data_IF_472879736905
#
_entry.id   IF_472879736905
#
_cell.length_a   1.000
_cell.length_b   1.000
_cell.length_c   1.000
_cell.angle_alpha   90.00
_cell.angle_beta   90.00
_cell.angle_gamma   90.00
#
_symmetry.space_group_name_H-M   'P 1'
#
loop_
_entity.id
_entity.type
_entity.pdbx_description
1 polymer ?
#
# COMPACT_ATOMS: atom_id res chain seq x y z
N UNK A 1 3.71 -18.66 3.23
CA UNK A 1 4.63 -19.59 2.39
C UNK A 1 6.12 -18.99 2.23
N UNK A 2 6.34 -17.98 2.09
CA UNK A 2 8.26 -17.65 1.94
C UNK A 2 8.86 -17.77 3.05
N UNK A 3 8.08 -17.35 4.41
CA UNK A 3 8.73 -17.04 5.34
C UNK A 3 8.44 -18.87 6.35
N UNK A 4 7.28 -19.44 6.03
CA UNK A 4 7.48 -20.78 6.23
C UNK A 4 8.02 -22.07 5.43
N UNK A 5 8.48 -22.07 4.24
CA UNK A 5 8.89 -23.27 3.61
C UNK A 5 10.31 -22.67 2.74
N UNK A 6 10.31 -21.67 2.28
CA UNK A 6 11.40 -20.87 1.53
C UNK A 6 12.74 -20.54 2.34
N UNK A 7 12.34 -19.61 3.33
CA UNK A 7 13.77 -18.77 4.58
C UNK A 7 13.79 -19.81 5.60
N UNK A 8 15.08 -19.74 5.46
CA UNK A 8 16.19 -20.52 6.04
C UNK A 8 17.42 -19.72 6.72
N UNK A 9 17.74 -18.01 6.76
CA UNK A 9 18.04 -17.06 7.39
C UNK A 9 18.19 -17.53 8.56
N UNK A 10 18.52 -15.94 9.16
CA UNK A 10 18.70 -15.61 10.98
C UNK A 10 17.10 -14.98 10.85
N UNK A 11 16.73 -15.75 12.04
CA UNK A 11 14.95 -14.73 12.20
C UNK A 11 15.32 -13.39 12.36
N UNK A 12 15.80 -12.47 11.82
CA UNK A 12 16.06 -11.18 12.09
C UNK A 12 15.37 -9.93 10.65
N UNK A 13 14.32 -9.39 11.25
CA UNK A 13 14.09 -8.23 9.89
C UNK A 13 14.20 -6.84 10.41
N UNK A 14 14.61 -6.01 9.58
CA UNK A 14 14.50 -4.76 9.45
C UNK A 14 13.27 -4.42 8.69
N UNK A 15 12.49 -3.46 9.15
CA UNK A 15 10.81 -2.65 8.55
C UNK A 15 11.33 -1.44 8.82
N UNK A 16 10.59 -1.02 7.53
CA UNK A 16 10.26 0.53 7.91
C UNK A 16 9.29 1.15 9.09
N UNK A 17 9.44 2.36 9.83
CA UNK A 17 8.79 2.36 11.00
C UNK A 17 6.84 3.13 10.68
N UNK A 18 7.07 3.14 9.02
CA UNK A 18 6.08 3.80 8.38
C UNK A 18 5.13 2.68 7.85
N UNK A 19 4.57 1.85 8.26
CA UNK A 19 4.46 0.77 7.41
C UNK A 19 2.56 0.02 7.83
N UNK A 20 2.12 -1.16 7.19
CA UNK A 20 0.67 -1.54 7.40
C UNK A 20 1.26 -2.83 8.64
N UNK A 21 0.26 -3.08 9.85
CA UNK A 21 0.11 -4.08 10.45
C UNK A 21 0.53 -5.94 9.87
N UNK A 22 -0.07 -5.51 8.90
CA UNK A 22 -0.67 -6.57 8.08
C UNK A 22 0.93 -7.35 7.40
N UNK A 23 1.87 -6.15 7.22
CA UNK A 23 3.15 -6.46 6.50
C UNK A 23 4.13 -6.83 7.56
N UNK A 24 3.87 -6.25 8.95
CA UNK A 24 4.62 -6.70 10.33
C UNK A 24 3.82 -8.14 10.93
N UNK A 25 3.13 -8.26 10.90
CA UNK A 25 2.46 -9.71 11.66
C UNK A 25 2.44 -10.74 10.93
N UNK A 26 3.25 -11.29 9.80
CA UNK A 26 3.85 -12.24 9.73
C UNK A 26 5.12 -12.36 9.78
N UNK A 27 6.01 -11.80 10.03
CA UNK A 27 7.39 -11.95 11.69
C UNK A 27 7.08 -12.18 12.41
N UNK A 28 5.92 -11.40 13.06
CA UNK A 28 6.03 -11.83 14.27
C UNK A 28 5.27 -12.99 14.72
N UNK A 29 4.53 -13.61 13.83
CA UNK A 29 4.21 -14.91 14.13
C UNK A 29 4.93 -15.84 14.03
N UNK A 30 5.71 -15.75 12.85
CA UNK A 30 7.12 -16.63 12.91
C UNK A 30 8.21 -16.63 13.72
N UNK A 31 8.09 -15.55 15.06
CA UNK A 31 8.84 -15.48 16.07
C UNK A 31 10.61 -14.53 15.20
N UNK A 32 10.28 -13.64 14.62
CA UNK A 32 11.66 -12.85 13.96
C UNK A 32 11.54 -11.99 14.83
N UNK A 33 13.04 -11.59 15.51
CA UNK A 33 13.55 -10.30 16.09
C UNK A 33 13.67 -9.38 15.11
N UNK A 34 12.66 -7.99 15.14
CA UNK A 34 12.14 -6.78 14.75
C UNK A 34 13.06 -5.35 14.93
N UNK A 35 13.82 -5.00 14.10
CA UNK A 35 14.03 -3.70 14.05
C UNK A 35 13.60 -2.56 12.96
N UNK A 36 13.62 -1.19 13.13
CA UNK A 36 12.49 -0.39 12.52
C UNK A 36 13.49 0.81 12.22
N UNK A 37 14.13 1.25 10.54
CA UNK A 37 14.44 2.68 10.54
C UNK A 37 13.31 3.10 10.10
N UNK A 38 14.07 4.55 10.38
CA UNK A 38 13.25 5.86 9.42
C UNK A 38 12.78 6.05 8.86
N UNK A 39 11.57 6.29 8.82
CA UNK A 39 11.58 7.24 7.48
C UNK A 39 11.59 8.92 7.10
N UNK A 40 11.76 9.44 6.51
CA UNK A 40 11.71 10.60 6.29
C UNK A 40 10.24 11.18 5.51
N UNK A 41 10.21 12.62 6.50
CA UNK A 41 9.02 13.93 6.01
C UNK A 41 8.65 13.39 4.69
N UNK A 42 9.32 13.22 3.59
CA UNK A 42 9.28 12.96 2.32
C UNK A 42 9.05 11.75 1.90
N UNK A 43 8.94 11.18 2.62
CA UNK A 43 8.56 9.64 2.56
C UNK A 43 9.98 8.81 2.27
N UNK A 44 10.90 9.23 2.08
CA UNK A 44 12.29 8.67 1.61
C UNK A 44 12.66 7.74 2.81
N UNK A 45 13.66 6.81 2.54
CA UNK A 45 14.24 6.49 3.56
C UNK A 45 15.48 7.30 4.42
N UNK A 46 15.65 6.83 5.59
CA UNK A 46 16.53 7.73 6.42
C UNK A 46 17.81 6.77 6.50
N UNK A 47 18.94 6.41 5.76
CA UNK A 47 19.86 6.23 5.39
C UNK A 47 20.52 5.62 6.52
N UNK A 48 20.65 6.78 7.37
CA UNK A 48 21.89 6.74 9.07
C UNK A 48 20.86 5.85 9.83
N UNK A 49 19.78 5.80 9.45
CA UNK A 49 18.92 4.91 10.50
C UNK A 49 18.97 3.71 10.09
N UNK A 50 18.33 3.16 8.77
CA UNK A 50 18.45 1.94 8.56
C UNK A 50 19.77 1.16 8.34
N UNK A 51 21.41 1.88 8.23
CA UNK A 51 22.35 1.27 8.28
C UNK A 51 22.63 0.82 10.19
N UNK A 52 22.39 1.96 11.07
CA UNK A 52 22.34 1.57 12.41
C UNK A 52 21.40 0.32 12.89
N UNK A 53 20.16 -0.05 12.00
CA UNK A 53 19.20 -0.84 12.33
C UNK A 53 20.40 -1.93 11.92
N UNK A 54 19.83 -2.02 10.79
CA UNK A 54 21.04 -3.12 10.03
C UNK A 54 22.45 -3.64 11.11
N UNK A 55 23.15 -2.99 11.65
CA UNK A 55 24.15 -3.33 12.12
C UNK A 55 24.08 -3.65 13.15
N UNK A 56 22.85 -3.77 14.14
CA UNK A 56 22.06 -4.44 15.23
C UNK A 56 22.04 -5.49 14.65
N UNK A 57 21.52 -6.02 13.33
CA UNK A 57 21.06 -7.49 12.79
C UNK A 57 22.79 -8.11 12.50
N UNK A 58 24.00 -7.58 12.34
CA UNK A 58 25.08 -7.71 11.69
C UNK A 58 24.94 -8.07 9.99
N UNK A 59 24.16 -7.11 9.36
CA UNK A 59 23.54 -7.69 7.90
C UNK A 59 23.15 -8.90 7.89
N UNK A 60 22.64 -9.74 8.94
CA UNK A 60 22.45 -10.85 8.31
C UNK A 60 20.60 -10.96 8.74
N UNK A 61 19.77 -11.19 7.66
CA UNK A 61 18.37 -11.59 7.85
C UNK A 61 17.37 -11.10 6.95
N UNK A 62 16.67 -10.43 7.12
CA UNK A 62 15.38 -9.62 5.88
C UNK A 62 15.87 -8.39 6.21
N UNK A 63 15.69 -7.40 5.31
CA UNK A 63 15.66 -6.16 4.58
C UNK A 63 14.33 -6.06 3.57
N UNK A 64 12.93 -5.55 4.55
CA UNK A 64 11.61 -5.19 3.84
C UNK A 64 11.85 -3.47 3.63
N UNK A 65 11.85 -3.16 2.67
CA UNK A 65 10.78 -1.96 2.18
C UNK A 65 10.50 -2.31 1.18
N UNK A 66 9.48 -0.92 0.99
CA UNK A 66 8.19 -0.44 0.19
C UNK A 66 8.97 0.82 -0.21
N UNK A 67 8.22 0.83 -1.47
CA UNK A 67 7.91 2.40 -1.81
C UNK A 67 6.27 3.15 -1.63
N UNK A 68 6.05 4.24 -1.23
CA UNK A 68 5.04 4.42 -0.94
C UNK A 68 4.01 5.57 -1.86
N UNK A 69 2.59 5.06 -1.91
CA UNK A 69 1.55 5.94 -3.05
C UNK A 69 2.03 6.43 -3.90
N UNK A 70 3.01 4.88 -4.37
CA UNK A 70 3.02 4.87 -5.85
C UNK A 70 4.32 5.63 -6.08
N UNK A 71 5.02 6.61 -5.30
CA UNK A 71 5.89 7.31 -5.56
C UNK A 71 7.20 6.47 -5.46
N UNK A 72 8.55 6.77 -6.19
CA UNK A 72 9.93 6.48 -5.72
C UNK A 72 10.72 7.16 -4.68
N UNK A 73 9.99 6.49 -3.71
CA UNK A 73 10.46 7.41 -2.41
C UNK A 73 12.05 6.35 -1.66
N UNK A 74 11.99 5.35 -2.53
CA UNK A 74 13.43 4.72 -2.92
C UNK A 74 14.72 4.73 -3.34
N UNK A 75 14.03 5.77 -4.19
CA UNK A 75 15.36 6.50 -5.23
C UNK A 75 16.62 7.03 -4.42
N UNK A 76 16.53 7.84 -3.28
CA UNK A 76 17.50 8.04 -2.70
C UNK A 76 18.65 7.26 -2.05
N UNK A 77 17.99 6.51 -1.41
CA UNK A 77 18.15 5.05 -0.76
C UNK A 77 19.10 3.96 -1.81
N UNK A 78 18.68 4.30 -3.16
CA UNK A 78 19.30 3.16 -4.62
C UNK A 78 20.32 2.55 -4.69
N UNK A 79 21.59 3.31 -3.59
CA UNK A 79 23.12 3.41 -4.33
C UNK A 79 23.21 2.54 -2.65
N UNK A 80 22.74 2.27 -2.10
CA UNK A 80 22.99 1.80 -0.73
C UNK A 80 21.86 0.37 -0.73
N UNK A 81 20.71 0.25 -1.12
CA UNK A 81 19.95 -0.78 -1.17
C UNK A 81 21.42 -1.86 -2.39
N UNK A 82 21.54 -1.40 -3.66
CA UNK A 82 22.18 -1.58 -4.55
C UNK A 82 23.65 -2.36 -3.74
N UNK A 83 24.40 -1.85 -3.04
CA UNK A 83 25.80 -2.16 -2.21
C UNK A 83 25.07 -3.23 -1.26
N UNK A 84 23.89 -3.51 -0.66
CA UNK A 84 23.72 -4.30 0.08
C UNK A 84 23.33 -5.69 -0.43
N UNK A 85 22.30 -5.72 -1.47
CA UNK A 85 22.14 -6.53 -2.60
C UNK A 85 23.40 -7.64 -3.07
N UNK A 86 24.19 -6.34 -3.75
CA UNK A 86 25.97 -7.29 -3.55
C UNK A 86 26.57 -7.96 -2.92
N UNK A 87 26.40 -7.65 -1.67
CA UNK A 87 26.95 -8.20 -0.66
C UNK A 87 26.36 -9.79 -0.50
N UNK A 88 24.96 -9.60 -0.88
CA UNK A 88 24.78 -10.57 -0.66
C UNK A 88 24.42 -11.78 0.54
N UNK A 89 24.85 -10.85 1.96
CA UNK A 89 24.71 -11.35 3.59
C UNK A 89 23.06 -11.00 3.61
N UNK A 90 22.51 -10.50 3.24
CA UNK A 90 20.58 -9.79 3.47
C UNK A 90 19.83 -10.45 1.95
N UNK A 91 18.92 -10.84 2.86
CA UNK A 91 18.04 -10.60 1.92
C UNK A 91 17.15 -9.82 1.70
N UNK A 92 16.78 -9.26 0.48
CA UNK A 92 16.22 -7.91 0.21
C UNK A 92 14.73 -8.57 0.26
N UNK A 93 13.54 -7.88 0.24
CA UNK A 93 12.09 -8.36 -0.11
C UNK A 93 12.02 -6.47 -0.65
N UNK A 94 11.37 -6.38 -1.45
CA UNK A 94 10.94 -5.24 -2.22
C UNK A 94 8.99 -5.49 -1.95
N UNK A 95 8.22 -4.99 -1.39
CA UNK A 95 6.70 -5.26 -1.47
C UNK A 95 6.73 -3.91 -2.02
N UNK A 96 6.57 -3.93 -3.00
CA UNK A 96 5.90 -2.92 -4.72
C UNK A 96 4.60 -3.04 -4.73
N UNK A 97 3.50 -3.41 -3.68
CA UNK A 97 2.37 -3.35 -3.89
C UNK A 97 1.70 -1.78 -4.23
N UNK A 98 1.91 -1.09 -3.47
CA UNK A 98 2.23 0.48 -4.49
C UNK A 98 2.51 0.92 -4.72
N UNK A 99 3.50 0.35 -5.84
CA UNK A 99 4.14 0.87 -7.07
C UNK A 99 4.32 -0.25 -8.34
N UNK A 100 3.35 -1.23 -8.33
CA UNK A 100 3.07 -2.25 -9.13
C UNK A 100 2.76 -1.70 -10.34
N UNK A 101 2.12 -0.78 -10.65
CA UNK A 101 2.04 0.09 -12.50
C UNK A 101 3.03 0.48 -12.68
N UNK A 102 3.52 1.22 -11.94
CA UNK A 102 5.04 2.19 -12.41
C UNK A 102 6.01 1.25 -13.57
N UNK A 103 6.31 2.36 -14.65
CA UNK A 103 7.10 1.47 -15.54
C UNK A 103 8.19 0.47 -15.41
N UNK A 104 8.58 0.50 -14.12
CA UNK A 104 9.20 -0.46 -13.36
C UNK A 104 9.89 -0.63 -12.34
N UNK A 105 9.75 -1.38 -11.90
CA UNK A 105 10.47 -1.26 -10.58
C UNK A 105 11.21 -0.52 -9.73
N UNK A 106 11.62 -0.33 -8.33
CA UNK A 106 12.05 0.96 -8.40
C UNK A 106 13.64 0.72 -7.97
N UNK A 107 13.71 -0.46 -7.53
CA UNK A 107 15.13 -1.53 -7.06
C UNK A 107 15.22 -3.03 -7.54
N UNK A 108 16.34 -3.36 -7.71
CA UNK A 108 16.91 -4.86 -7.35
C UNK A 108 16.31 -5.22 -6.21
N UNK A 109 15.62 -6.11 -6.19
CA UNK A 109 15.42 -7.32 -4.98
C UNK A 109 15.65 -8.59 -4.90
N UNK A 110 15.79 -9.60 -3.70
CA UNK A 110 16.03 -10.62 -4.15
C UNK A 110 14.18 -11.40 -4.11
N UNK A 111 13.40 -11.09 -3.54
CA UNK A 111 12.35 -11.58 -3.41
C UNK A 111 11.18 -10.44 -3.45
N UNK A 112 10.41 -10.41 -4.24
CA UNK A 112 9.03 -9.03 -4.87
C UNK A 112 7.71 -9.72 -3.98
N UNK A 113 6.91 -8.73 -3.68
CA UNK A 113 5.74 -9.27 -3.27
C UNK A 113 4.57 -8.09 -3.74
N UNK A 114 3.44 -8.44 -4.71
CA UNK A 114 2.37 -7.45 -4.32
C UNK A 114 1.21 -8.26 -4.09
N UNK A 115 0.04 -7.10 -4.27
CA UNK A 115 -1.14 -7.43 -4.54
C UNK A 115 -1.76 -6.66 -5.12
N UNK A 116 -2.30 -7.63 -6.53
CA UNK A 116 -3.02 -6.83 -7.38
C UNK A 116 -4.44 -6.71 -7.03
N UNK A 117 -5.20 -7.28 -6.07
CA UNK A 117 -6.35 -6.08 -5.20
C UNK A 117 -6.33 -4.62 -5.32
N UNK A 118 -5.37 -4.37 -4.91
CA UNK A 118 -5.11 -3.31 -4.62
C UNK A 118 -5.22 -2.47 -6.03
N UNK A 119 -4.85 -2.40 -7.25
CA UNK A 119 -5.08 -1.80 -8.00
C UNK A 119 -6.33 -2.30 -8.93
N UNK A 120 -6.55 -3.48 -9.23
CA UNK A 120 -7.48 -4.01 -9.98
C UNK A 120 -8.84 -4.59 -9.25
N UNK A 121 -10.28 -4.12 -9.20
CA UNK A 121 -11.32 -4.93 -8.71
C UNK A 121 -11.40 -6.42 -8.78
N UNK A 122 -10.27 -6.89 -8.19
CA UNK A 122 -10.15 -8.38 -8.17
C UNK A 122 -10.72 -9.41 -6.45
N UNK A 123 -11.41 -10.39 -6.31
CA UNK A 123 -11.91 -10.58 -5.16
C UNK A 123 -10.71 -10.88 -4.34
N UNK A 124 -9.44 -11.35 -5.36
CA UNK A 124 -8.29 -12.26 -4.36
C UNK A 124 -7.06 -12.13 -5.00
N UNK A 125 -6.06 -12.34 -4.83
CA UNK A 125 -4.86 -12.40 -5.82
C UNK A 125 -3.58 -11.45 -5.14
N UNK A 126 -2.42 -12.04 -5.32
CA UNK A 126 -1.04 -11.42 -4.70
C UNK A 126 -0.24 -12.38 -5.88
N UNK A 127 0.91 -11.47 -5.39
CA UNK A 127 2.29 -11.99 -6.30
C UNK A 127 3.05 -12.11 -5.45
N UNK A 128 3.84 -13.39 -5.90
CA UNK A 128 5.10 -13.72 -4.99
C UNK A 128 6.34 -13.84 -6.03
N UNK A 129 7.08 -13.13 -6.02
CA UNK A 129 8.30 -13.51 -7.20
C UNK A 129 9.74 -13.46 -6.81
N UNK A 130 10.61 -13.91 -7.60
CA UNK A 130 12.22 -14.08 -7.04
C UNK A 130 13.05 -13.63 -8.56
N UNK A 131 14.26 -12.78 -8.60
CA UNK A 131 14.97 -12.97 -9.36
C UNK A 131 16.43 -13.73 -9.20
N UNK A 132 16.26 -14.37 -7.71
CA UNK A 132 17.42 -15.27 -7.54
C UNK A 132 17.22 -16.81 -6.97
N UNK A 133 16.44 -16.83 -6.88
CA UNK A 133 16.01 -18.32 -6.47
C UNK A 133 14.11 -18.85 -7.52
N UNK A 134 14.21 -20.32 -7.72
CA UNK A 134 12.43 -20.17 -8.22
C UNK A 134 11.90 -20.39 -6.90
N UNK A 135 10.40 -19.83 -6.80
CA UNK A 135 9.89 -20.26 -5.31
C UNK A 135 8.96 -21.47 -5.85
N UNK A 136 9.02 -22.51 -5.01
CA UNK A 136 8.19 -23.48 -5.06
C UNK A 136 7.59 -23.54 -3.97
N UNK A 137 6.09 -23.94 -3.80
CA UNK A 137 5.71 -24.19 -2.52
C UNK A 137 4.69 -25.58 -3.05
N UNK A 138 4.83 -26.27 -2.04
CA UNK A 138 3.94 -27.26 -1.99
C UNK A 138 2.49 -27.49 -1.44
N UNK A 139 1.88 -26.14 -0.14
CA UNK A 139 0.98 -26.02 0.11
C UNK A 139 0.13 -25.10 -0.52
N UNK A 140 -0.30 -24.94 -1.76
CA UNK A 140 -0.94 -23.97 -2.34
C UNK A 140 -2.12 -24.55 -1.93
N UNK A 141 -3.33 -24.23 -1.48
CA UNK A 141 -4.59 -24.60 -1.75
C UNK A 141 -4.95 -24.04 -3.11
N UNK A 142 -5.93 -24.81 -3.61
CA UNK A 142 -7.31 -24.37 -4.68
C UNK A 142 -8.05 -22.83 -3.84
N UNK A 143 -8.20 -21.97 -4.94
CA UNK A 143 -8.84 -20.80 -4.68
C UNK A 143 -9.93 -20.61 -3.44
N UNK A 144 -10.24 -20.21 -2.20
CA UNK A 144 -11.35 -20.04 -1.28
C UNK A 144 -12.92 -19.75 -2.31
N UNK A 145 -13.48 -19.89 -2.61
CA UNK A 145 -14.61 -20.17 -3.62
C UNK A 145 -15.49 -19.43 -2.09
N UNK A 146 -16.16 -19.69 -1.32
CA UNK A 146 -16.34 -18.34 -0.42
C UNK A 146 -16.45 -17.04 -0.23
N UNK A 147 -14.59 -16.79 0.14
CA UNK A 147 -14.44 -15.85 0.37
C UNK A 147 -14.59 -14.83 -1.20
N UNK A 148 -14.64 -15.77 -2.29
CA UNK A 148 -14.56 -14.95 -3.89
C UNK A 148 -16.13 -14.84 -3.77
N UNK A 149 -16.87 -15.31 -3.67
CA UNK A 149 -18.10 -15.22 -3.92
C UNK A 149 -18.93 -14.28 -3.19
N UNK A 150 -18.72 -14.12 -1.95
CA UNK A 150 -19.22 -13.04 -1.13
C UNK A 150 -18.61 -11.66 -1.32
N UNK A 151 -17.04 -11.51 -1.62
CA UNK A 151 -16.44 -10.24 -2.21
C UNK A 151 -17.29 -9.93 -3.71
N UNK A 152 -17.61 -10.86 -4.32
CA UNK A 152 -18.63 -10.73 -6.24
C UNK A 152 -20.05 -10.08 -5.28
N UNK A 153 -20.80 -11.00 -4.47
CA UNK A 153 -22.07 -10.20 -4.00
C UNK A 153 -22.00 -8.97 -3.78
N UNK A 154 -21.02 -8.75 -2.21
CA UNK A 154 -21.13 -7.20 -2.00
C UNK A 154 -20.61 -6.01 -2.70
N UNK A 155 -19.63 -6.91 -4.04
CA UNK A 155 -19.35 -5.72 -4.51
C UNK A 155 -20.47 -5.73 -5.67
N UNK A 156 -21.86 -6.31 -6.34
CA UNK A 156 -22.69 -5.86 -6.89
C UNK A 156 -23.77 -5.17 -6.60
N UNK A 157 -23.89 -5.35 -4.90
CA UNK A 157 -25.09 -4.86 -4.10
C UNK A 157 -24.39 -3.34 -3.56
N UNK A 158 -22.97 -2.84 -3.68
CA UNK A 158 -22.30 -1.71 -3.72
C UNK A 158 -22.43 -1.21 -5.09
N UNK A 159 -22.37 -1.85 -6.35
CA UNK A 159 -22.61 -0.70 -7.73
C UNK A 159 -23.77 -0.57 -7.34
N UNK A 160 -25.29 -1.38 -7.10
CA UNK A 160 -26.35 -1.37 -7.46
C UNK A 160 -26.52 0.22 -6.39
N UNK A 161 -26.01 -0.20 -4.56
CA UNK A 161 -26.34 1.49 -4.16
C UNK A 161 -25.57 2.21 -4.63
N UNK A 162 -24.81 2.45 -5.34
CA UNK A 162 -23.63 3.77 -5.48
C UNK A 162 -24.72 3.99 -6.47
N UNK A 163 -25.41 3.49 -7.62
CA UNK A 163 -26.45 3.88 -8.79
C UNK A 163 -27.84 3.76 -7.96
N UNK A 164 -27.91 4.47 -7.20
CA UNK A 164 -28.79 4.73 -6.26
C UNK A 164 -30.41 3.92 -6.53
N UNK A 165 -30.15 2.50 -6.08
CA UNK A 165 -30.91 1.68 -6.28
C UNK A 165 -31.77 1.57 -4.59
N UNK A 166 -33.11 1.93 -4.61
CA UNK A 166 -33.45 2.04 -3.13
C UNK A 166 -34.14 0.57 -2.85
N UNK A 167 -33.88 -0.35 -3.40
CA UNK A 167 -33.93 -1.58 -2.46
C UNK A 167 -32.63 -2.02 -2.00
N UNK A 168 -31.82 -1.83 -2.39
CA UNK A 168 -30.26 -1.93 -1.34
C UNK A 168 -29.53 -0.90 -0.53
N UNK A 169 -29.43 -1.60 0.60
CA UNK A 169 -28.90 -0.71 1.61
C UNK A 169 -27.49 -0.99 2.33
N UNK A 170 -26.72 -0.33 2.46
CA UNK A 170 -25.37 -0.13 2.98
C UNK A 170 -25.12 -1.49 3.62
N UNK A 171 -25.72 -1.83 4.88
CA UNK A 171 -26.13 -3.17 6.02
C UNK A 171 -26.11 -4.39 5.02
N UNK A 172 -26.25 -4.37 3.76
CA UNK A 172 -26.67 -5.86 2.93
C UNK A 172 -24.78 -5.90 2.47
N UNK A 173 -23.98 -5.43 2.39
CA UNK A 173 -22.70 -5.57 1.83
C UNK A 173 -21.73 -5.43 2.29
N UNK A 174 -21.93 -4.50 3.40
CA UNK A 174 -20.63 -3.42 3.75
C UNK A 174 -20.18 -4.98 4.93
N UNK A 175 -21.44 -6.02 5.67
CA UNK A 175 -20.59 -6.89 6.51
C UNK A 175 -19.72 -7.91 5.59
N UNK A 176 -20.27 -8.56 4.56
CA UNK A 176 -19.75 -9.24 3.41
C UNK A 176 -18.40 -8.30 3.12
N UNK A 177 -17.91 -7.58 2.77
CA UNK A 177 -17.12 -6.65 3.08
C UNK A 177 -15.87 -7.18 3.94
N UNK A 178 -16.34 -7.12 5.25
CA UNK A 178 -15.92 -7.56 6.01
C UNK A 178 -15.69 -9.03 6.59
N UNK A 179 -16.30 -9.64 6.40
CA UNK A 179 -16.02 -11.28 5.99
C UNK A 179 -14.76 -11.54 5.19
N UNK A 180 -15.07 -11.22 3.98
CA UNK A 180 -14.05 -11.33 3.15
C UNK A 180 -12.70 -10.62 3.54
N UNK A 181 -12.80 -9.76 4.52
CA UNK A 181 -10.87 -9.74 5.20
C UNK A 181 -10.54 -10.33 5.90
N UNK A 182 -11.59 -10.99 6.79
CA UNK A 182 -11.07 -12.42 7.85
C UNK A 182 -10.56 -13.35 7.14
N UNK A 183 -10.51 -13.90 5.81
CA UNK A 183 -10.20 -15.06 5.04
C UNK A 183 -8.73 -14.20 5.06
N UNK A 184 -8.15 -12.96 5.08
CA UNK A 184 -6.53 -12.68 4.99
C UNK A 184 -5.81 -13.00 5.82
N UNK A 185 -6.72 -12.80 7.05
CA UNK A 185 -5.99 -12.96 8.74
C UNK A 185 -6.04 -14.82 8.70
N UNK A 186 -5.89 -15.91 7.52
CA UNK A 186 -6.07 -17.17 7.32
C UNK A 186 -4.19 -17.30 7.05
N UNK A 187 -3.52 -18.28 7.64
CA UNK A 187 -2.34 -18.60 7.79
C UNK A 187 -1.97 -19.20 5.87
N UNK A 188 -2.72 -19.98 5.54
CA UNK A 188 -3.40 -20.69 4.38
C UNK A 188 -2.83 -19.85 3.00
N UNK A 189 -2.10 -20.11 1.79
CA UNK A 189 -1.69 -19.90 1.04
C UNK A 189 -2.53 -20.52 -0.22
N UNK A 190 -3.30 -19.68 -0.89
CA UNK A 190 -4.79 -20.07 -1.86
C UNK A 190 -4.05 -19.36 -3.34
N UNK A 191 -4.67 -20.42 -4.55
CA UNK A 191 -4.12 -20.46 -5.64
C UNK A 191 -5.07 -18.75 -6.09
N UNK A 192 -4.70 -18.37 -7.51
CA UNK A 192 -5.47 -17.24 -7.67
C UNK A 192 -6.88 -17.60 -8.28
N UNK A 193 -8.45 -17.18 -8.01
CA UNK A 193 -9.60 -17.52 -8.53
C UNK A 193 -9.49 -17.62 -10.08
N UNK A 194 -10.26 -18.25 -10.58
CA UNK A 194 -10.53 -18.19 -11.79
C UNK A 194 -11.22 -16.65 -12.81
N UNK A 195 -12.16 -16.01 -11.95
CA UNK A 195 -11.96 -14.56 -11.96
C UNK A 195 -11.75 -13.69 -11.73
N UNK A 196 -10.67 -13.74 -10.37
CA UNK A 196 -9.20 -12.92 -10.75
C UNK A 196 -8.19 -13.23 -11.82
N UNK A 197 -8.18 -13.98 -11.97
CA UNK A 197 -7.35 -14.12 -13.70
C UNK A 197 -7.87 -13.64 -14.57
N UNK A 198 -8.91 -14.16 -15.19
CA UNK A 198 -9.52 -13.61 -15.80
C UNK A 198 -9.71 -11.35 -16.24
N UNK A 199 -9.78 -10.79 -15.21
CA UNK A 199 -10.09 -9.63 -14.57
C UNK A 199 -8.36 -9.35 -14.73
N UNK A 200 -7.39 -10.22 -14.81
CA UNK A 200 -5.97 -9.89 -14.56
C UNK A 200 -5.91 -10.04 -16.27
N UNK A 201 -5.86 -10.56 -16.41
CA UNK A 201 -5.71 -10.96 -18.16
C UNK A 201 -6.17 -9.73 -19.01
N UNK A 202 -7.50 -9.54 -18.98
CA UNK A 202 -8.20 -8.41 -19.74
C UNK A 202 -7.93 -7.36 -19.32
N UNK A 203 -8.03 -6.45 -18.01
CA UNK A 203 -7.89 -5.30 -17.58
C UNK A 203 -7.37 -4.44 -18.84
N UNK A 204 -8.17 -3.34 -18.94
CA UNK A 204 -7.31 -1.97 -19.26
C UNK A 204 -6.52 -1.22 -18.61
N UNK A 205 -5.23 -1.87 -18.52
CA UNK A 205 -4.58 -0.90 -17.73
C UNK A 205 -3.61 0.19 -18.29
N UNK A 206 -3.77 0.74 -19.98
CA UNK A 206 -3.60 1.66 -19.96
C UNK A 206 -4.72 2.71 -19.50
N UNK A 207 -6.07 2.49 -19.46
CA UNK A 207 -6.98 3.74 -18.78
C UNK A 207 -6.59 3.87 -17.35
N UNK A 208 -6.39 2.19 -16.53
CA UNK A 208 -5.96 2.63 -15.14
C UNK A 208 -4.97 3.06 -15.15
N UNK A 209 -3.96 3.47 -15.72
CA UNK A 209 -2.59 4.16 -15.69
C UNK A 209 -2.92 5.68 -16.12
N UNK A 210 -3.30 5.55 -16.62
CA UNK A 210 -3.86 6.95 -17.23
C UNK A 210 -4.75 7.85 -16.75
N UNK A 211 -5.83 7.69 -16.31
CA UNK A 211 -6.52 7.88 -15.46
C UNK A 211 -6.00 8.36 -13.96
N UNK A 212 -5.25 7.47 -13.85
CA UNK A 212 -4.58 7.56 -11.95
C UNK A 212 -3.79 9.10 -12.10
N UNK A 213 -2.61 8.90 -13.35
CA UNK A 213 -1.68 10.04 -13.03
C UNK A 213 -2.53 11.40 -13.60
N UNK A 214 -4.06 11.49 -14.87
CA UNK A 214 -4.68 11.99 -15.08
C UNK A 214 -5.08 13.03 -13.63
N UNK A 215 -5.46 12.32 -12.69
CA UNK A 215 -6.03 12.37 -11.34
C UNK A 215 -5.04 13.12 -10.50
N UNK A 216 -4.00 12.44 -10.42
CA UNK A 216 -2.98 12.91 -9.13
C UNK A 216 -2.73 14.01 -9.33
N UNK A 217 -2.32 14.35 -11.06
CA UNK A 217 -1.82 15.86 -11.44
C UNK A 217 -2.73 16.53 -11.29
N UNK A 218 -3.66 16.60 -11.66
CA UNK A 218 -4.98 17.47 -11.21
C UNK A 218 -5.06 17.67 -9.33
N UNK A 219 -4.68 16.95 -8.92
CA UNK A 219 -5.36 16.90 -7.06
C UNK A 219 -3.62 17.91 -7.19
N UNK A 220 -2.43 17.68 -7.49
CA UNK A 220 -1.34 18.40 -7.64
C UNK A 220 -0.93 19.61 -7.96
N UNK A 221 -1.41 20.12 -8.63
CA UNK A 221 -1.55 21.25 -9.32
C UNK A 221 -2.63 22.23 -9.06
N UNK A 222 -3.57 21.88 -8.25
CA UNK A 222 -4.97 22.58 -8.01
C UNK A 222 -5.49 22.90 -6.30
N UNK A 223 -4.54 22.38 -5.41
CA UNK A 223 -4.69 22.28 -3.99
C UNK A 223 -3.50 23.10 -3.43
N UNK A 224 -4.55 24.23 -3.52
CA UNK A 224 -3.76 25.50 -2.85
C UNK A 224 -4.39 26.06 -1.33
N UNK A 225 -4.13 25.13 -0.42
CA UNK A 225 -4.55 25.77 0.87
C UNK A 225 -3.41 25.30 1.63
N UNK A 226 -3.22 26.57 2.88
CA UNK A 226 -2.05 26.90 3.48
C UNK A 226 -1.97 26.24 4.77
N UNK A 227 -2.72 25.18 4.95
CA UNK A 227 -2.50 24.18 6.31
C UNK A 227 -2.59 23.00 5.66
N UNK A 228 -2.68 22.64 3.93
CA UNK A 228 -1.93 21.31 3.63
C UNK A 228 -0.64 21.71 3.22
N UNK A 229 -0.02 20.56 2.54
CA UNK A 229 1.43 20.51 2.19
C UNK A 229 1.49 19.32 1.74
N UNK A 230 1.90 19.80 -0.10
CA UNK A 230 2.24 18.50 -0.61
C UNK A 230 3.45 17.98 -0.93
N UNK A 231 3.25 16.43 0.11
CA UNK A 231 4.53 16.08 -0.07
C UNK A 231 5.20 15.65 -1.38
N UNK A 232 4.28 15.73 -2.05
CA UNK A 232 4.84 15.23 -4.18
C UNK A 232 4.47 16.21 -4.87
N UNK A 233 5.43 17.59 -5.42
CA UNK A 233 4.43 18.62 -6.17
C UNK A 233 4.33 18.34 -7.59
N UNK A 234 5.00 17.39 -8.08
CA UNK A 234 4.96 16.67 -9.34
C UNK A 234 4.36 15.36 -9.35
N UNK A 235 4.20 14.77 -10.94
CA UNK A 235 4.08 13.50 -11.14
C UNK A 235 5.07 12.98 -11.80
N UNK A 236 6.06 12.90 -11.40
CA UNK A 236 6.83 12.50 -12.34
C UNK A 236 6.46 11.13 -13.46
N UNK A 237 7.83 10.91 -14.76
CA UNK A 237 7.22 10.46 -15.65
C UNK A 237 7.33 8.56 -15.60
N UNK A 238 6.61 7.95 -15.93
CA UNK A 238 6.86 6.57 -15.73
C UNK A 238 6.14 6.00 -13.78
N UNK A 239 5.61 6.91 -12.83
CA UNK A 239 5.62 7.05 -11.89
C UNK A 239 3.75 7.02 -12.16
N UNK A 240 2.84 6.09 -11.31
CA UNK A 240 0.99 5.64 -11.50
C UNK A 240 1.21 5.37 -9.64
N UNK A 241 0.26 7.12 -9.47
CA UNK A 241 -0.32 7.01 -8.31
C UNK A 241 -1.28 6.34 -7.64
N UNK A 242 -0.67 5.54 -6.08
CA UNK A 242 -1.77 4.52 -5.83
C UNK A 242 -2.38 5.82 -5.22
N UNK A 243 -1.81 6.52 -4.30
CA UNK A 243 -2.64 7.80 -4.04
C UNK A 243 -2.11 9.04 -4.25
N UNK A 244 -3.03 10.00 -3.64
CA UNK A 244 -2.22 11.20 -3.69
C UNK A 244 -2.07 11.85 -2.36
N UNK A 245 -0.31 11.79 -1.54
CA UNK A 245 -0.57 11.69 -0.01
C UNK A 245 -0.44 13.28 0.38
N UNK A 246 -1.16 14.05 1.18
CA UNK A 246 -0.96 15.08 1.91
C UNK A 246 -0.60 15.18 3.53
N UNK A 247 0.29 16.08 4.20
CA UNK A 247 0.36 16.50 5.29
C UNK A 247 -0.92 17.39 5.14
N UNK A 248 -1.20 17.48 6.55
CA UNK A 248 -2.20 18.47 6.72
C UNK A 248 -1.34 19.12 8.35
N UNK A 249 -1.27 20.36 8.61
CA UNK A 249 -0.42 21.55 9.53
C UNK A 249 -1.65 21.37 11.03
N UNK A 250 -0.78 21.60 11.70
CA UNK A 250 -1.51 21.85 12.83
C UNK A 250 -2.12 21.10 14.13
N UNK A 251 -2.13 19.98 13.76
CA UNK A 251 -2.78 18.98 14.17
C UNK A 251 -4.44 19.22 13.25
N UNK A 252 -4.98 19.45 12.24
CA UNK A 252 -6.00 19.88 11.66
C UNK A 252 -6.42 18.52 11.03
N UNK A 253 -5.60 17.62 10.59
CA UNK A 253 -5.84 15.94 9.80
C UNK A 253 -7.49 15.79 10.01
N UNK A 254 -7.67 15.49 11.68
CA UNK A 254 -9.10 14.98 11.60
C UNK A 254 -10.49 16.10 11.49
N UNK A 255 -10.10 17.06 11.66
CA UNK A 255 -10.75 17.77 11.19
C UNK A 255 -11.04 18.60 9.64
N UNK A 256 -9.89 17.67 8.73
CA UNK A 256 -10.25 18.11 7.35
C UNK A 256 -10.82 17.20 6.85
N UNK A 257 -10.05 16.08 7.66
CA UNK A 257 -11.73 14.63 6.95
C UNK A 257 -12.33 14.45 7.39
N UNK A 258 -13.14 15.02 8.69
CA UNK A 258 -14.38 15.54 8.67
C UNK A 258 -15.09 16.40 8.14
N UNK A 259 -14.43 17.66 7.48
CA UNK A 259 -14.89 18.12 6.40
C UNK A 259 -15.20 17.63 5.32
N UNK A 260 -14.43 16.99 5.09
CA UNK A 260 -14.56 16.16 3.39
C UNK A 260 -15.34 14.82 3.32
N UNK A 261 -15.45 14.51 4.51
CA UNK A 261 -16.99 13.32 4.90
C UNK A 261 -18.04 14.21 5.00
N UNK A 262 -18.39 15.20 4.92
CA UNK A 262 -19.37 16.29 5.33
C UNK A 262 -19.57 17.02 3.60
N UNK A 263 -18.68 16.65 3.17
CA UNK A 263 -18.85 16.84 1.94
C UNK A 263 -18.68 15.66 0.42
N UNK A 264 -19.02 14.60 1.28
CA UNK A 264 -19.67 12.99 0.82
C UNK A 264 -18.16 12.64 0.17
N UNK A 265 -16.67 13.40 0.36
CA UNK A 265 -15.56 13.01 -0.08
C UNK A 265 -14.82 12.07 1.05
N UNK A 266 -14.79 10.74 0.72
CA UNK A 266 -14.60 9.70 1.66
C UNK A 266 -12.82 9.63 1.55
N UNK A 267 -11.97 10.01 2.11
CA UNK A 267 -10.33 10.00 2.11
C UNK A 267 -10.23 8.79 3.11
N UNK A 268 -9.01 7.69 2.69
CA UNK A 268 -8.12 6.85 3.30
C UNK A 268 -7.23 7.31 4.26
N UNK A 269 -7.10 6.91 5.66
CA UNK A 269 -5.95 7.45 6.38
C UNK A 269 -5.32 6.03 6.14
N UNK A 270 -4.33 5.99 5.72
CA UNK A 270 -3.13 4.64 5.65
C UNK A 270 -2.81 4.00 6.66
N UNK A 271 -2.99 2.87 7.14
CA UNK A 271 -2.41 2.45 8.55
C UNK A 271 -2.12 3.34 9.91
N UNK A 272 -2.87 3.03 10.80
CA UNK A 272 -2.80 3.10 12.55
C UNK A 272 -1.37 2.94 12.53
N UNK A 273 -0.54 3.36 13.51
CA UNK A 273 0.63 2.79 14.16
C UNK A 273 0.38 1.39 14.73
N UNK A 274 1.00 0.48 14.49
CA UNK A 274 0.86 -1.12 15.35
C UNK A 274 1.06 -0.58 16.48
N UNK A 275 0.69 -1.64 17.40
CA UNK A 275 0.71 -1.38 19.19
C UNK A 275 2.35 -1.43 19.36
N UNK A 276 3.15 -2.14 18.36
CA UNK A 276 4.73 -1.99 18.61
C UNK A 276 4.99 -0.88 18.93
N UNK A 277 4.70 0.03 17.54
CA UNK A 277 5.65 1.12 17.32
C UNK A 277 4.90 2.30 17.42
N UNK A 278 3.33 2.20 18.15
CA UNK A 278 2.57 2.71 18.57
C UNK A 278 3.41 4.40 19.51
N UNK A 279 4.42 4.02 20.56
CA UNK A 279 4.52 4.77 21.76
C UNK A 279 6.06 5.49 21.04
N UNK A 280 6.61 4.89 19.43
CA UNK A 280 7.59 5.52 19.19
C UNK A 280 7.73 6.88 18.61
N UNK A 281 8.65 7.73 19.37
CA UNK A 281 8.54 8.96 19.12
C UNK A 281 8.73 9.51 17.53
N UNK A 282 9.20 8.70 16.69
CA UNK A 282 9.71 8.78 15.70
C UNK A 282 8.28 8.59 14.53
N UNK A 283 7.29 8.32 14.55
CA UNK A 283 5.98 8.09 14.59
C UNK A 283 5.28 9.59 14.31
N UNK A 284 5.43 10.51 15.16
CA UNK A 284 5.02 11.61 15.15
C UNK A 284 4.97 12.79 14.05
N UNK A 285 5.72 12.38 13.23
CA UNK A 285 5.45 13.03 12.13
C UNK A 285 4.57 13.07 11.26
N UNK A 286 4.31 11.71 11.12
CA UNK A 286 4.16 11.21 9.42
C UNK A 286 2.61 10.64 9.98
N UNK A 287 2.22 9.72 10.82
CA UNK A 287 0.65 9.31 10.91
C UNK A 287 -0.22 9.82 11.82
N UNK A 288 -0.05 10.90 12.45
CA UNK A 288 -1.29 12.21 12.78
C UNK A 288 -1.38 13.10 11.82
N UNK A 289 -0.41 13.47 10.70
CA UNK A 289 -1.03 14.48 10.10
C UNK A 289 -1.08 14.07 8.69
N UNK A 290 -1.26 12.74 8.21
CA UNK A 290 -0.82 12.63 6.80
C UNK A 290 -2.36 11.84 6.45
N UNK A 291 -2.92 12.54 4.77
CA UNK A 291 -4.05 11.99 4.61
C UNK A 291 -3.74 11.70 2.96
N UNK A 292 -4.92 10.07 2.55
CA UNK A 292 -4.49 10.17 1.44
C UNK A 292 -5.49 10.11 0.78
N UNK A 293 -5.22 11.30 -0.29
CA UNK A 293 -6.31 11.49 -1.29
C UNK A 293 -6.87 10.67 -2.46
N UNK A 294 -7.82 9.81 -2.82
CA UNK A 294 -7.89 9.01 -3.86
C UNK A 294 -7.38 9.74 -4.90
N UNK A 295 -7.06 8.99 -6.38
CA UNK A 295 -6.39 9.37 -7.04
C UNK A 295 -6.91 8.21 -8.53
N UNK A 296 -7.33 7.01 -7.60
CA UNK A 296 -7.63 6.01 -8.95
C UNK A 296 -9.03 6.24 -9.68
N UNK A 297 -8.49 5.22 -11.11
CA UNK A 297 -9.45 4.71 -12.32
C UNK A 297 -10.92 5.28 -11.94
N UNK A 298 -11.42 5.05 -10.95
CA UNK A 298 -12.68 5.03 -11.03
C UNK A 298 -13.10 6.54 -10.80
N UNK A 299 -12.63 7.27 -10.17
CA UNK A 299 -12.66 8.94 -10.26
C UNK A 299 -12.53 9.64 -11.60
N UNK A 300 -13.61 10.18 -11.96
CA UNK A 300 -13.43 11.37 -13.10
C UNK A 300 -12.92 12.53 -12.53
N UNK A 301 -12.26 13.84 -13.17
CA UNK A 301 -12.05 15.05 -12.86
C UNK A 301 -12.62 15.48 -12.26
N UNK A 302 -14.21 15.79 -12.66
CA UNK A 302 -15.24 16.65 -11.83
C UNK A 302 -15.22 16.02 -10.73
N UNK A 303 -14.85 14.55 -10.11
CA UNK A 303 -14.27 14.30 -8.75
C UNK A 303 -13.40 15.12 -7.81
N UNK A 304 -12.31 14.98 -9.27
CA UNK A 304 -11.19 16.18 -8.85
C UNK A 304 -11.11 17.22 -8.11
N UNK A 305 -12.30 18.36 -9.16
CA UNK A 305 -12.57 19.40 -8.95
C UNK A 305 -13.05 19.74 -7.61
N UNK A 306 -14.12 18.51 -7.59
CA UNK A 306 -14.90 18.34 -6.32
C UNK A 306 -14.03 18.56 -4.79
N UNK A 307 -13.04 17.38 -4.86
CA UNK A 307 -11.89 17.50 -3.55
C UNK A 307 -11.33 18.77 -3.59
N UNK A 308 -10.66 19.68 -5.03
CA UNK A 308 -10.12 20.67 -4.41
C UNK A 308 -10.47 21.59 -4.34
N UNK A 309 -12.06 21.45 -4.60
CA UNK A 309 -13.33 22.82 -3.87
C UNK A 309 -13.06 22.50 -2.64
N UNK A 310 -13.30 21.47 -1.84
CA UNK A 310 -13.43 20.92 -0.31
C UNK A 310 -12.69 21.29 0.30
N UNK A 311 -11.21 21.17 -0.24
CA UNK A 311 -10.07 21.54 0.43
C UNK A 311 -9.54 23.42 0.28
N UNK A 312 -9.60 23.70 -0.61
CA UNK A 312 -9.36 24.84 -0.81
C UNK A 312 -9.68 25.46 0.13
N UNK A 313 -11.79 25.61 0.41
CA UNK A 313 -12.13 25.95 1.08
C UNK A 313 -12.51 25.62 2.42
N UNK A 314 -11.43 25.26 2.98
CA UNK A 314 -11.49 24.59 4.79
C UNK A 314 -10.15 25.77 5.11
N UNK A 315 -10.75 26.01 6.61
CA UNK A 315 -10.37 26.97 7.06
C UNK A 315 -9.57 26.31 8.02
#
# INVERSE_FOLDING_TARGET
MYLDEIYSGEKNVVLPIYTCETCIKPFVDHGFNIEYYRINEDLSINEDSLVTELEKIAYNGILYVHSYFGFDTLSKAKPLLKKLRQKNELTIIDDYTQSWLNKKKEIEADIYLCSIRKWLSTPDGGVLSSDTQPLQSKNIKPFCEEQVNEYIEASLLKNRFLENDPSVEKSQFYPLFKHTIEYFEHKEAYALSPISKVIFDTANYDFVINQRIKNAKFLSQNINNNIVEKIFNDIPQGIVPFYYPIYIKNGRRADLQKHLIENNIFCTIHWTPSKIIAERPEIAQIYPNILSLVCDQRYSTDDMTRFVEAINNFK
#
